data_IF_621869378739
#
_entry.id   IF_621869378739
#
_cell.length_a   1.000
_cell.length_b   1.000
_cell.length_c   1.000
_cell.angle_alpha   90.00
_cell.angle_beta   90.00
_cell.angle_gamma   90.00
#
_symmetry.space_group_name_H-M   'P 1'
#
loop_
_entity.id
_entity.type
_entity.pdbx_description
1 polymer ?
#
# COMPACT_ATOMS: atom_id res chain seq x y z
N UNK A 1 16.29 2.65 10.01
CA UNK A 1 16.07 2.46 9.20
C UNK A 1 15.39 1.09 8.50
N UNK A 2 14.48 0.73 7.93
CA UNK A 2 14.15 -0.83 7.61
C UNK A 2 15.02 -1.50 6.24
N UNK A 3 15.04 -2.75 6.42
CA UNK A 3 15.79 -3.52 5.13
C UNK A 3 14.98 -3.27 4.07
N UNK A 4 15.86 -3.31 3.16
CA UNK A 4 15.19 -3.29 1.62
C UNK A 4 15.83 -4.07 0.47
N UNK A 5 15.20 -4.80 -0.20
CA UNK A 5 15.20 -5.58 -1.07
C UNK A 5 16.51 -5.19 -2.22
N UNK A 6 17.06 -6.27 -2.92
CA UNK A 6 18.07 -5.23 -3.69
C UNK A 6 17.77 -3.91 -4.62
N UNK A 7 16.84 -4.12 -4.67
CA UNK A 7 16.16 -2.97 -6.26
C UNK A 7 15.30 -1.95 -4.82
N UNK A 8 15.86 -1.79 -3.55
CA UNK A 8 15.07 -0.39 -2.65
C UNK A 8 14.34 -0.79 -2.05
N UNK A 9 13.35 -2.06 -2.79
CA UNK A 9 11.67 -1.97 -1.75
C UNK A 9 11.69 -1.94 -0.35
N UNK A 10 11.11 -1.33 0.28
CA UNK A 10 11.36 -1.98 1.93
C UNK A 10 10.53 -3.08 2.33
N UNK A 11 11.47 -4.01 2.93
CA UNK A 11 10.81 -5.54 3.80
C UNK A 11 9.75 -5.67 4.57
N UNK A 12 9.45 -4.82 5.39
CA UNK A 12 8.62 -3.90 6.63
C UNK A 12 7.62 -2.81 6.43
N UNK A 13 6.91 -2.30 6.68
CA UNK A 13 6.64 -0.84 6.94
C UNK A 13 7.45 0.09 7.23
N UNK A 14 8.15 0.93 6.13
CA UNK A 14 9.27 2.02 6.20
C UNK A 14 8.84 3.62 6.45
N UNK A 15 7.21 3.42 6.44
CA UNK A 15 6.64 5.52 5.80
C UNK A 15 5.47 4.92 6.45
N UNK A 16 4.77 6.68 7.03
CA UNK A 16 3.25 6.60 6.87
C UNK A 16 2.81 7.85 6.25
N UNK A 17 1.97 8.07 5.11
CA UNK A 17 1.37 8.93 5.05
C UNK A 17 0.23 9.30 5.81
N UNK A 18 0.10 10.34 6.03
CA UNK A 18 -0.73 11.55 6.30
C UNK A 18 -1.33 12.18 5.57
N UNK A 19 -2.84 11.69 5.59
CA UNK A 19 -3.89 12.56 4.22
C UNK A 19 -4.72 13.39 5.37
N UNK A 20 -5.74 14.42 4.59
CA UNK A 20 -6.48 14.83 5.32
C UNK A 20 -7.34 15.15 3.83
N UNK A 21 -8.80 15.46 4.07
CA UNK A 21 -9.68 15.60 3.06
C UNK A 21 -11.22 16.25 3.99
N UNK A 22 -12.05 16.69 2.63
CA UNK A 22 -13.15 17.21 3.54
C UNK A 22 -14.27 16.06 3.27
N UNK A 23 -14.62 15.68 4.30
CA UNK A 23 -15.68 14.62 4.02
C UNK A 23 -17.10 15.42 3.21
N UNK A 24 -17.05 16.40 3.01
CA UNK A 24 -18.77 16.81 2.54
C UNK A 24 -19.06 16.74 0.77
N UNK A 25 -17.08 16.35 0.56
CA UNK A 25 -17.06 16.54 -0.90
C UNK A 25 -16.41 15.21 -1.56
N UNK A 26 -16.27 14.40 -0.44
CA UNK A 26 -15.98 12.89 -1.19
C UNK A 26 -17.47 12.35 -1.40
N UNK A 27 -17.47 11.32 -2.07
CA UNK A 27 -18.17 10.14 -2.26
C UNK A 27 -17.95 8.55 -1.72
N UNK A 28 -18.91 8.37 -0.78
CA UNK A 28 -19.83 7.59 -0.43
C UNK A 28 -18.94 6.27 -1.21
N UNK A 29 -18.90 6.12 -2.25
CA UNK A 29 -18.45 5.18 -3.30
C UNK A 29 -17.09 4.81 -2.83
N UNK A 30 -16.12 5.66 -2.46
CA UNK A 30 -14.31 5.45 -2.00
C UNK A 30 -14.19 5.72 -0.45
N UNK A 31 -15.65 6.02 0.19
CA UNK A 31 -15.90 6.20 1.58
C UNK A 31 -16.46 5.49 2.39
N UNK A 32 -15.88 4.09 2.96
CA UNK A 32 -17.06 2.84 3.32
C UNK A 32 -16.76 2.67 4.71
N UNK A 33 -17.81 2.74 5.65
CA UNK A 33 -17.56 1.94 6.98
C UNK A 33 -17.23 0.98 6.69
N UNK A 34 -16.74 -0.09 7.60
CA UNK A 34 -16.50 -1.18 7.88
C UNK A 34 -16.61 -2.07 9.27
N UNK A 35 -16.48 -3.19 9.48
CA UNK A 35 -16.41 -3.55 10.73
C UNK A 35 -15.25 -4.57 10.66
N UNK A 36 -14.12 -4.54 11.20
CA UNK A 36 -12.87 -5.31 11.55
C UNK A 36 -12.93 -5.79 12.61
N UNK A 37 -12.56 -7.12 12.41
CA UNK A 37 -12.37 -7.80 13.71
C UNK A 37 -10.79 -7.62 14.11
N UNK A 38 -11.13 -7.20 15.46
CA UNK A 38 -10.00 -6.55 16.31
C UNK A 38 -10.05 -5.39 16.39
N UNK A 39 -10.62 -4.64 15.26
CA UNK A 39 -10.69 -3.18 15.35
C UNK A 39 -11.88 -2.48 15.27
N UNK A 40 -12.82 -2.98 15.09
CA UNK A 40 -14.04 -2.80 15.56
C UNK A 40 -14.65 -1.86 14.36
N UNK A 41 -15.47 -0.59 14.66
CA UNK A 41 -15.50 0.36 13.85
C UNK A 41 -14.14 0.66 13.29
N UNK A 42 -14.32 0.94 12.08
CA UNK A 42 -13.22 1.21 11.10
C UNK A 42 -13.84 1.59 10.08
N UNK A 43 -12.97 2.71 9.13
CA UNK A 43 -13.13 3.36 7.48
C UNK A 43 -12.61 2.79 6.29
N UNK A 44 -12.95 2.17 5.89
CA UNK A 44 -12.46 1.92 4.24
C UNK A 44 -12.00 2.81 3.06
N UNK A 45 -11.09 3.83 2.99
CA UNK A 45 -11.18 5.03 1.95
C UNK A 45 -9.91 4.77 1.10
N UNK A 46 -10.61 5.01 -0.19
CA UNK A 46 -10.00 4.76 -1.38
C UNK A 46 -9.01 5.80 -1.60
N UNK A 47 -7.93 5.98 -1.92
CA UNK A 47 -6.96 6.71 -2.00
C UNK A 47 -6.28 6.91 -3.65
N UNK A 48 -6.16 7.95 -4.24
CA UNK A 48 -5.50 7.97 -5.68
C UNK A 48 -3.78 8.55 -5.27
N UNK A 49 -2.72 8.10 -5.44
CA UNK A 49 -1.93 9.61 -5.39
C UNK A 49 -1.05 9.25 -6.91
N UNK A 50 -0.80 10.39 -7.59
CA UNK A 50 0.20 10.32 -8.68
C UNK A 50 1.50 10.33 -8.23
N UNK A 51 2.37 9.44 -9.25
CA UNK A 51 3.60 9.28 -8.34
C UNK A 51 4.01 10.00 -10.39
N UNK A 52 4.81 11.57 -10.18
CA UNK A 52 5.26 12.11 -11.35
C UNK A 52 6.38 11.48 -11.50
N UNK A 53 6.63 10.76 -12.93
CA UNK A 53 7.92 9.96 -13.68
C UNK A 53 8.51 11.55 -14.33
N UNK A 54 9.53 11.93 -13.42
CA UNK A 54 10.64 12.97 -14.06
C UNK A 54 11.78 12.77 -14.60
N UNK A 55 12.59 11.47 -14.72
CA UNK A 55 13.60 10.72 -15.28
C UNK A 55 13.37 9.39 -15.39
N UNK A 56 14.26 8.61 -15.93
CA UNK A 56 14.52 7.08 -15.63
C UNK A 56 14.37 6.20 -14.47
N UNK A 57 15.08 7.15 -13.52
CA UNK A 57 15.54 6.72 -12.40
C UNK A 57 13.74 6.37 -11.31
N UNK A 58 13.27 7.49 -11.22
CA UNK A 58 11.87 7.55 -10.93
C UNK A 58 11.06 6.22 -11.80
N UNK A 59 11.33 6.30 -13.19
CA UNK A 59 10.12 5.08 -13.68
C UNK A 59 10.60 3.69 -12.95
N UNK A 60 12.33 3.30 -12.95
CA UNK A 60 12.32 2.47 -12.11
C UNK A 60 11.75 2.14 -10.80
N UNK A 61 11.94 3.11 -9.60
CA UNK A 61 11.53 2.81 -8.84
C UNK A 61 9.74 3.00 -8.51
N UNK A 62 9.02 3.07 -9.62
CA UNK A 62 7.52 3.31 -9.54
C UNK A 62 7.41 2.08 -10.55
N UNK A 63 8.31 1.53 -11.21
CA UNK A 63 7.91 -0.04 -12.04
C UNK A 63 8.32 -1.19 -11.66
N UNK A 64 8.25 -1.24 -9.94
CA UNK A 64 8.10 -2.36 -9.40
C UNK A 64 7.37 -3.62 -9.68
N UNK A 65 7.95 -4.68 -9.93
CA UNK A 65 6.94 -5.87 -9.95
C UNK A 65 6.22 -6.17 -8.76
N UNK A 66 4.94 -6.75 -9.11
CA UNK A 66 4.29 -8.05 -7.54
C UNK A 66 5.58 -8.99 -7.05
N UNK A 67 6.76 -9.54 -7.90
CA UNK A 67 6.96 -10.30 -7.31
C UNK A 67 8.49 -9.88 -6.45
N UNK A 68 9.09 -8.52 -6.43
CA UNK A 68 9.75 -7.93 -6.06
C UNK A 68 9.38 -6.88 -4.77
N UNK A 69 8.25 -6.94 -4.69
CA UNK A 69 7.80 -6.32 -3.16
C UNK A 69 7.48 -7.45 -2.34
N UNK A 70 7.67 -7.30 -1.30
CA UNK A 70 7.75 -8.23 0.25
C UNK A 70 7.14 -7.58 1.30
N UNK A 71 6.26 -8.55 1.77
CA UNK A 71 5.83 -8.30 3.32
C UNK A 71 5.95 -9.44 3.97
N UNK A 72 5.87 -9.67 5.58
CA UNK A 72 5.72 -10.40 6.51
C UNK A 72 4.41 -10.98 6.85
N UNK A 73 4.43 -11.76 7.16
CA UNK A 73 3.18 -12.73 7.47
C UNK A 73 3.10 -12.77 9.10
N UNK A 74 1.86 -12.18 9.77
CA UNK A 74 2.33 -11.74 10.99
C UNK A 74 0.80 -12.36 11.56
N UNK A 75 1.27 -13.22 13.07
CA UNK A 75 -0.19 -13.92 13.73
C UNK A 75 -1.23 -12.79 14.97
N UNK A 76 -2.18 -12.44 13.59
CA UNK A 76 -3.08 -11.82 14.32
C UNK A 76 -3.85 -12.43 15.68
N UNK A 77 -3.98 -13.50 15.91
CA UNK A 77 -4.35 -14.11 16.85
C UNK A 77 -3.67 -14.17 17.79
N UNK A 78 -2.62 -13.97 18.56
CA UNK A 78 -1.73 -14.13 19.08
C UNK A 78 -0.72 -13.53 19.53
N UNK A 79 0.51 -13.05 18.70
CA UNK A 79 1.23 -12.25 18.55
C UNK A 79 1.09 -10.93 18.56
N UNK A 80 0.22 -10.50 17.19
CA UNK A 80 -0.28 -8.97 17.28
C UNK A 80 -1.10 -8.39 18.90
N UNK A 81 -1.51 -8.77 18.97
CA UNK A 81 -2.20 -8.72 20.62
C UNK A 81 -1.54 -8.55 21.72
N UNK A 82 -0.48 -9.56 21.77
CA UNK A 82 0.41 -9.42 22.71
C UNK A 82 1.73 -8.17 22.14
N UNK A 83 1.69 -8.04 21.48
CA UNK A 83 3.47 -7.11 21.09
C UNK A 83 3.92 -7.72 20.54
N UNK A 84 4.07 -8.96 20.29
CA UNK A 84 5.04 -9.99 19.80
C UNK A 84 5.77 -9.66 18.31
N UNK A 85 6.65 -8.86 18.64
CA UNK A 85 7.33 -8.81 16.75
C UNK A 85 8.04 -9.78 16.67
N UNK A 86 6.94 -11.02 15.49
CA UNK A 86 7.54 -11.81 14.99
C UNK A 86 6.89 -12.06 13.33
N UNK A 87 7.75 -12.33 12.30
CA UNK A 87 7.34 -12.62 11.43
C UNK A 87 7.36 -14.08 10.88
N UNK A 88 6.14 -15.16 10.54
CA UNK A 88 6.17 -16.14 10.24
C UNK A 88 6.27 -16.49 8.88
N UNK A 89 7.06 -15.64 8.46
CA UNK A 89 7.35 -16.07 6.91
C UNK A 89 7.61 -14.17 6.28
N UNK A 90 8.20 -14.49 4.85
CA UNK A 90 8.11 -13.21 4.16
C UNK A 90 7.91 -13.89 2.60
N UNK A 91 6.97 -13.19 2.25
CA UNK A 91 6.02 -13.63 0.55
C UNK A 91 6.16 -12.12 -0.47
N UNK A 92 5.85 -12.40 -1.08
CA UNK A 92 5.91 -11.84 -2.29
C UNK A 92 4.72 -11.41 -2.72
N UNK A 93 4.26 -9.96 -3.02
CA UNK A 93 2.73 -9.61 -3.46
C UNK A 93 2.32 -10.69 -4.65
N UNK A 94 3.08 -10.85 -5.27
CA UNK A 94 2.59 -11.96 -6.90
C UNK A 94 2.26 -13.26 -6.00
N UNK A 95 2.68 -13.98 -5.10
CA UNK A 95 2.54 -15.21 -3.67
C UNK A 95 1.23 -14.59 -3.85
N UNK A 96 0.70 -13.39 -2.84
CA UNK A 96 -0.38 -13.12 -2.13
C UNK A 96 -1.54 -13.39 -3.19
N UNK A 97 -1.26 -12.83 -4.26
CA UNK A 97 -2.24 -12.45 -5.26
C UNK A 97 -2.97 -13.94 -6.43
N UNK A 98 -1.34 -14.99 -6.10
CA UNK A 98 -1.86 -16.13 -6.47
C UNK A 98 -3.02 -16.74 -5.59
N UNK A 99 -3.42 -16.38 -4.55
CA UNK A 99 -4.26 -16.85 -3.85
C UNK A 99 -4.00 -17.92 -2.89
N UNK A 100 -2.96 -18.29 -2.65
CA UNK A 100 -2.19 -19.04 -1.86
C UNK A 100 -1.22 -18.78 -1.54
N UNK A 101 -0.40 -19.43 -0.50
CA UNK A 101 0.90 -19.34 0.36
C UNK A 101 1.15 -20.60 0.88
N UNK A 102 2.66 -20.87 1.00
CA UNK A 102 2.79 -21.88 1.76
C UNK A 102 3.63 -21.66 3.39
N UNK A 103 3.42 -22.26 4.30
CA UNK A 103 3.99 -21.26 5.07
C UNK A 103 4.12 -22.53 6.38
N UNK A 104 5.47 -22.85 6.92
CA UNK A 104 5.46 -24.27 7.80
C UNK A 104 5.05 -25.72 7.10
N UNK A 105 5.08 -25.35 5.63
CA UNK A 105 4.65 -27.08 5.14
C UNK A 105 3.22 -26.95 4.99
N UNK A 106 2.37 -25.80 5.58
CA UNK A 106 0.70 -25.78 5.12
C UNK A 106 0.57 -24.60 4.06
N UNK A 107 -0.47 -25.27 3.13
CA UNK A 107 -0.63 -24.43 2.37
C UNK A 107 -1.91 -23.52 2.93
N UNK A 108 -1.99 -22.10 2.28
CA UNK A 108 -2.68 -21.53 3.05
C UNK A 108 -3.38 -20.48 2.31
N UNK A 109 -5.37 -20.13 1.79
CA UNK A 109 -5.46 -19.12 0.74
C UNK A 109 -5.06 -18.12 1.40
N UNK A 110 -5.06 -17.21 0.68
CA UNK A 110 -4.69 -15.52 0.29
C UNK A 110 -6.03 -14.52 0.03
N UNK A 111 -6.17 -13.81 0.93
CA UNK A 111 -7.56 -12.86 0.15
C UNK A 111 -6.94 -11.29 0.08
N UNK A 112 -6.79 -10.75 -0.41
CA UNK A 112 -6.90 -9.32 -0.53
C UNK A 112 -7.50 -8.49 0.33
N UNK A 113 -7.22 -7.66 1.79
CA UNK A 113 -7.85 -6.55 1.97
C UNK A 113 -8.38 -5.73 1.40
N UNK A 114 -8.07 -4.91 0.62
CA UNK A 114 -8.46 -4.11 -0.51
C UNK A 114 -8.68 -4.65 -1.90
N UNK A 115 -9.66 -4.10 -2.23
CA UNK A 115 -10.25 -4.36 -3.86
C UNK A 115 -9.50 -3.24 -4.58
N UNK A 116 -8.54 -4.27 -5.42
CA UNK A 116 -7.73 -3.80 -6.87
C UNK A 116 -8.78 -3.12 -7.92
N UNK A 117 -9.97 -3.87 -8.20
CA UNK A 117 -10.93 -3.18 -8.98
C UNK A 117 -11.34 -1.71 -8.67
N UNK A 118 -11.29 -1.28 -7.58
CA UNK A 118 -11.68 0.20 -6.72
C UNK A 118 -10.15 0.85 -7.04
N UNK A 119 -9.30 -0.03 -6.66
CA UNK A 119 -7.95 0.93 -7.05
C UNK A 119 -7.54 1.52 -8.50
N UNK A 120 -8.02 0.48 -9.77
CA UNK A 120 -7.74 0.62 -10.59
C UNK A 120 -8.87 2.01 -11.09
N UNK A 121 -9.95 1.54 -10.89
CA UNK A 121 -11.33 2.86 -10.98
C UNK A 121 -10.62 3.86 -10.52
N UNK A 122 -9.92 4.26 -9.46
CA UNK A 122 -9.13 5.50 -8.95
C UNK A 122 -8.33 5.66 -9.47
N UNK A 123 -7.29 4.85 -9.94
CA UNK A 123 -6.03 5.16 -11.17
C UNK A 123 -6.63 5.73 -12.41
N UNK A 124 -7.40 5.73 -12.84
CA UNK A 124 -8.09 5.59 -13.87
C UNK A 124 -8.84 7.18 -13.94
N UNK A 125 -9.95 7.44 -12.49
CA UNK A 125 -10.37 9.01 -12.58
C UNK A 125 -9.69 10.06 -12.57
N UNK A 126 -8.50 9.50 -11.82
CA UNK A 126 -7.06 10.47 -11.49
C UNK A 126 -6.15 10.38 -12.53
N UNK A 127 -6.00 9.60 -13.64
CA UNK A 127 -5.58 9.97 -14.71
C UNK A 127 -6.85 11.42 -15.28
N UNK A 128 -7.50 11.18 -15.71
CA UNK A 128 -8.25 11.72 -16.49
C UNK A 128 -8.37 12.87 -16.02
N UNK A 129 -8.57 13.35 -14.74
CA UNK A 129 -8.46 14.43 -14.00
C UNK A 129 -6.81 15.15 -14.47
N UNK A 130 -5.83 14.74 -14.08
CA UNK A 130 -4.53 15.21 -14.55
C UNK A 130 -4.49 15.23 -16.59
N UNK A 131 -4.92 14.56 -16.58
CA UNK A 131 -5.08 14.77 -18.62
C UNK A 131 -6.21 16.11 -18.89
N UNK A 132 -6.94 15.79 -18.15
CA UNK A 132 -8.01 17.71 -18.07
C UNK A 132 -8.14 18.76 -17.75
N UNK A 133 -6.43 18.43 -17.02
CA UNK A 133 -6.01 19.70 -16.10
C UNK A 133 -6.75 20.07 -14.74
N UNK A 134 -8.03 19.23 -14.40
CA UNK A 134 -8.51 19.84 -13.25
C UNK A 134 -7.81 19.41 -11.77
N UNK A 135 -6.93 18.53 -12.11
CA UNK A 135 -5.81 18.06 -10.89
C UNK A 135 -4.56 18.69 -11.60
N UNK A 136 -3.84 19.77 -10.76
CA UNK A 136 -2.81 19.81 -10.92
C UNK A 136 -1.52 19.01 -9.63
N UNK A 137 -0.34 19.14 -10.51
CA UNK A 137 0.29 18.64 -9.34
C UNK A 137 0.94 19.59 -8.36
N UNK A 138 0.56 19.49 -7.35
CA UNK A 138 1.84 20.40 -6.06
C UNK A 138 3.01 20.69 -5.63
N UNK A 139 3.38 21.73 -5.96
CA UNK A 139 4.91 21.94 -5.59
C UNK A 139 4.94 21.36 -4.36
N UNK A 140 6.24 20.73 -3.85
CA UNK A 140 7.04 20.09 -3.00
C UNK A 140 6.77 20.79 -1.91
N UNK A 141 6.24 20.56 -0.37
CA UNK A 141 5.96 21.13 0.32
C UNK A 141 7.51 21.00 1.46
N UNK A 142 7.77 20.35 1.37
CA UNK A 142 8.93 19.46 2.03
C UNK A 142 9.54 18.59 1.63
N UNK A 143 11.32 18.45 1.78
CA UNK A 143 11.48 16.93 1.51
C UNK A 143 11.67 16.31 2.58
N UNK A 144 11.20 14.88 2.47
CA UNK A 144 11.85 13.74 3.78
C UNK A 144 13.28 14.11 3.99
N UNK A 145 13.63 13.56 5.23
CA UNK A 145 14.77 13.80 5.67
C UNK A 145 15.45 12.27 5.24
N UNK A 146 16.57 12.29 4.16
CA UNK A 146 16.90 11.20 3.51
C UNK A 146 18.50 11.31 3.68
N UNK A 147 19.02 10.13 4.39
CA UNK A 147 20.32 9.74 4.50
C UNK A 147 20.87 9.80 3.29
N UNK A 148 21.58 10.67 1.93
CA UNK A 148 22.09 10.97 1.63
C UNK A 148 23.82 12.21 2.09
N UNK A 149 24.63 11.57 2.27
CA UNK A 149 25.72 11.65 1.56
C UNK A 149 26.37 10.64 0.57
#
# INVERSE_FOLDING_TARGET
TVERAPGGTPLRPAGTLWVTGDLKQMSDQWLVGVSMQGYGCSLAVGLGIPIPILDEQMAGFAGVSDDEIFTQVVDYGHDYPKGISRSLGQVSYAELKSGEITIDGHCIPTVPLSSMVRARQIAELLKQWIEGGTFMLGEPQMRLPSEMA
#
